data_IF_198521432652
#
_entry.id   IF_198521432652
#
_cell.length_a   1.000
_cell.length_b   1.000
_cell.length_c   1.000
_cell.angle_alpha   90.00
_cell.angle_beta   90.00
_cell.angle_gamma   90.00
#
_symmetry.space_group_name_H-M   'P 1'
#
loop_
_entity.id
_entity.type
_entity.pdbx_description
1 polymer ?
#
# COMPACT_ATOMS: atom_id res chain seq x y z
N UNK A 1 -23.44 28.21 35.44
CA UNK A 1 -23.52 27.13 34.81
C UNK A 1 -22.64 26.97 33.37
N UNK A 2 -21.26 26.58 33.51
CA UNK A 2 -20.69 26.36 32.40
C UNK A 2 -20.55 24.95 31.63
N UNK A 3 -20.64 24.83 30.77
CA UNK A 3 -20.71 23.22 30.18
C UNK A 3 -19.27 22.56 29.96
N UNK A 4 -19.08 21.90 31.03
CA UNK A 4 -17.53 21.18 29.89
C UNK A 4 -17.87 20.11 28.83
N UNK A 5 -16.95 20.40 27.97
CA UNK A 5 -17.10 20.05 26.92
C UNK A 5 -16.47 18.96 27.14
N UNK A 6 -17.04 17.34 27.26
CA UNK A 6 -16.33 16.20 26.96
C UNK A 6 -15.54 16.08 25.92
N UNK A 7 -14.23 16.37 25.57
CA UNK A 7 -13.16 15.83 24.98
C UNK A 7 -12.73 14.63 24.96
N UNK A 8 -13.09 13.81 24.03
CA UNK A 8 -12.91 12.47 23.82
C UNK A 8 -11.44 12.24 22.88
N UNK A 9 -10.26 11.90 24.07
CA UNK A 9 -9.21 11.74 23.59
C UNK A 9 -8.95 10.62 22.62
N UNK A 10 -8.74 11.14 21.61
CA UNK A 10 -8.54 10.43 20.02
C UNK A 10 -6.91 10.34 20.04
N UNK A 11 -6.44 9.30 19.88
CA UNK A 11 -4.97 8.42 19.50
C UNK A 11 -3.66 9.54 20.24
N UNK A 12 -2.70 8.80 20.48
CA UNK A 12 -1.52 8.93 21.22
C UNK A 12 -0.40 9.96 20.30
N UNK A 13 -0.23 11.28 20.45
CA UNK A 13 0.45 11.96 19.40
C UNK A 13 1.56 11.85 19.37
N UNK A 14 2.66 11.50 18.25
CA UNK A 14 4.08 11.64 18.50
C UNK A 14 4.03 13.08 17.50
N UNK A 15 4.99 13.74 18.49
CA UNK A 15 5.67 15.38 17.65
C UNK A 15 7.20 15.05 17.16
N UNK A 16 7.92 15.06 16.31
CA UNK A 16 9.27 15.40 15.94
C UNK A 16 9.43 17.09 16.34
N UNK A 17 10.63 16.85 16.97
CA UNK A 17 10.88 18.42 17.80
C UNK A 17 12.47 18.32 17.20
N UNK A 18 12.49 19.57 16.45
CA UNK A 18 13.75 20.01 15.52
C UNK A 18 14.59 21.24 16.67
N UNK A 19 15.76 20.69 16.93
CA UNK A 19 16.52 21.59 17.99
C UNK A 19 17.55 22.23 17.09
N UNK A 20 17.60 23.69 17.18
CA UNK A 20 18.40 24.65 16.46
C UNK A 20 19.92 23.88 16.33
N UNK A 21 21.14 23.42 15.57
CA UNK A 21 22.13 23.46 15.62
C UNK A 21 23.42 24.68 15.86
N UNK A 22 23.78 25.29 17.03
CA UNK A 22 24.42 26.08 17.51
C UNK A 22 26.06 25.62 17.01
N UNK A 23 26.56 26.52 16.17
CA UNK A 23 27.96 26.96 15.68
C UNK A 23 29.08 27.19 16.36
N UNK A 24 30.05 26.19 17.26
CA UNK A 24 31.17 26.54 17.34
C UNK A 24 32.09 27.43 18.10
N UNK A 25 32.93 27.32 18.98
CA UNK A 25 34.13 27.44 19.49
C UNK A 25 34.71 26.11 19.89
N UNK A 26 35.78 26.28 19.54
CA UNK A 26 36.88 24.94 18.63
C UNK A 26 37.76 23.86 19.66
N UNK A 27 38.44 22.60 19.07
CA UNK A 27 38.82 21.47 19.48
C UNK A 27 38.35 20.99 20.57
N UNK A 28 37.51 20.64 20.49
CA UNK A 28 37.55 18.92 21.33
C UNK A 28 37.34 17.60 20.13
N UNK A 29 37.50 16.46 20.45
CA UNK A 29 37.63 15.13 19.12
C UNK A 29 36.35 15.11 18.69
N UNK A 30 36.46 14.30 17.07
CA UNK A 30 35.28 14.45 16.68
C UNK A 30 34.80 13.04 17.17
N UNK A 31 33.87 13.19 18.15
CA UNK A 31 33.05 12.41 18.89
C UNK A 31 31.67 12.18 17.99
N UNK A 32 31.58 10.74 17.79
CA UNK A 32 30.61 9.95 17.32
C UNK A 32 28.88 9.81 17.23
N UNK A 33 28.51 11.22 17.26
CA UNK A 33 27.22 11.77 17.28
C UNK A 33 26.70 11.08 16.58
N UNK A 34 25.23 10.01 17.08
CA UNK A 34 24.71 9.11 16.49
C UNK A 34 23.12 9.85 15.72
N UNK A 35 22.76 9.97 14.44
CA UNK A 35 21.97 10.82 13.77
C UNK A 35 20.68 10.05 14.18
N UNK A 36 19.97 10.34 15.56
CA UNK A 36 18.99 10.39 16.02
C UNK A 36 17.72 10.85 15.35
N UNK A 37 16.44 10.86 16.07
CA UNK A 37 15.35 12.20 15.55
C UNK A 37 14.55 11.36 16.66
N UNK A 38 14.13 12.25 17.46
CA UNK A 38 13.23 12.74 18.75
C UNK A 38 12.11 13.24 18.29
N UNK A 39 11.37 12.35 19.24
CA UNK A 39 9.83 12.77 19.56
C UNK A 39 9.30 12.53 20.84
N UNK A 40 8.54 13.36 21.02
CA UNK A 40 7.16 14.05 22.63
C UNK A 40 6.63 12.66 21.97
N UNK A 41 6.35 12.06 23.07
CA UNK A 41 5.57 11.14 23.94
C UNK A 41 4.13 11.80 24.59
N UNK A 42 2.84 11.78 24.14
CA UNK A 42 1.72 12.29 24.89
C UNK A 42 0.97 11.52 25.35
N UNK A 43 0.66 11.17 26.93
CA UNK A 43 -0.07 10.32 27.49
C UNK A 43 -1.40 10.33 27.45
N UNK A 44 -2.09 9.92 26.23
CA UNK A 44 -4.04 9.85 26.38
C UNK A 44 -4.29 8.90 28.24
N UNK A 45 -4.72 8.93 28.83
CA UNK A 45 -5.21 7.92 29.93
C UNK A 45 -6.37 6.88 29.27
N UNK A 46 -5.72 6.05 29.60
CA UNK A 46 -6.68 4.49 29.14
C UNK A 46 -7.01 4.24 27.47
N UNK A 47 -5.96 3.47 26.74
CA UNK A 47 -6.08 3.23 25.00
C UNK A 47 -6.92 1.63 25.59
N UNK A 48 -7.85 1.80 24.69
CA UNK A 48 -8.78 0.33 24.45
C UNK A 48 -7.81 -0.90 24.71
N UNK A 49 -7.87 -2.10 25.00
CA UNK A 49 -6.82 -3.55 24.69
C UNK A 49 -6.96 -3.94 23.52
N UNK A 50 -7.63 -3.12 22.43
CA UNK A 50 -7.80 -3.14 21.00
C UNK A 50 -6.33 -2.38 20.48
N UNK A 51 -5.57 -1.30 20.75
CA UNK A 51 -4.08 -1.34 20.06
C UNK A 51 -3.33 -2.32 19.97
N UNK A 52 -2.96 -3.19 20.62
CA UNK A 52 -2.05 -4.45 20.45
C UNK A 52 -2.38 -5.54 19.12
N UNK A 53 -3.64 -5.28 19.57
CA UNK A 53 -4.65 -6.69 18.72
C UNK A 53 -4.65 -5.78 17.07
N UNK A 54 -4.85 -4.35 17.21
CA UNK A 54 -4.85 -3.53 15.71
C UNK A 54 -3.48 -3.61 15.19
N UNK A 55 -2.41 -3.65 16.20
CA UNK A 55 -0.97 -3.39 15.75
C UNK A 55 -0.78 -5.09 14.91
N UNK A 56 -0.97 -6.42 15.69
CA UNK A 56 -1.06 -7.39 15.07
C UNK A 56 -1.85 -7.87 14.17
N UNK A 57 -3.16 -7.70 13.76
CA UNK A 57 -3.55 -7.60 12.56
C UNK A 57 -3.15 -7.03 11.36
N UNK A 58 -2.40 -5.59 11.78
CA UNK A 58 -2.07 -5.54 10.51
C UNK A 58 -0.67 -5.73 10.39
N UNK A 59 0.42 -6.31 11.09
CA UNK A 59 1.08 -6.62 11.17
C UNK A 59 1.26 -7.82 10.18
N UNK A 60 0.12 -9.01 10.63
CA UNK A 60 -0.35 -10.07 9.88
C UNK A 60 -0.89 -10.29 8.51
N UNK A 61 -1.55 -8.80 8.52
CA UNK A 61 -1.87 -8.73 6.96
C UNK A 61 -1.09 -8.44 6.28
N UNK A 62 0.18 -7.14 6.70
CA UNK A 62 1.29 -6.93 5.65
C UNK A 62 2.12 -8.04 5.35
N UNK A 63 2.52 -9.17 6.20
CA UNK A 63 2.97 -9.50 5.84
C UNK A 63 2.56 -10.88 5.07
N UNK A 64 1.45 -11.21 5.32
CA UNK A 64 0.66 -11.90 4.11
C UNK A 64 0.51 -11.49 2.87
N UNK A 65 0.21 -9.91 2.80
CA UNK A 65 -0.15 -9.29 1.49
C UNK A 65 1.65 -9.10 0.89
N UNK A 66 3.22 -9.31 1.84
CA UNK A 66 3.88 -9.71 0.99
C UNK A 66 4.18 -11.00 0.25
N UNK A 67 4.00 -12.20 1.31
CA UNK A 67 3.41 -13.20 0.42
C UNK A 67 2.80 -13.64 -1.35
N UNK A 68 1.45 -12.42 -1.00
CA UNK A 68 0.62 -12.88 -2.22
C UNK A 68 1.18 -12.15 -3.30
N UNK A 69 1.64 -10.70 -3.04
CA UNK A 69 2.76 -9.47 -4.14
C UNK A 69 4.06 -10.58 -5.00
N UNK A 70 3.95 -12.24 -4.41
CA UNK A 70 5.13 -13.03 -4.86
C UNK A 70 4.66 -13.58 -6.21
N UNK A 71 2.82 -13.45 -6.75
CA UNK A 71 2.15 -14.20 -7.20
C UNK A 71 1.61 -13.85 -8.03
N UNK A 72 1.18 -12.25 -9.17
CA UNK A 72 -0.12 -11.89 -10.02
C UNK A 72 0.02 -12.24 -11.21
N UNK A 73 -0.93 -11.80 -11.93
CA UNK A 73 -1.80 -11.46 -13.73
C UNK A 73 -1.83 -10.29 -14.49
N UNK A 74 -2.15 -9.74 -15.60
CA UNK A 74 -3.68 -8.95 -16.26
C UNK A 74 -2.96 -8.18 -17.47
N UNK A 75 -3.99 -7.74 -18.27
CA UNK A 75 -3.81 -7.42 -19.61
C UNK A 75 -4.82 -5.92 -20.11
N UNK A 76 -4.80 -4.92 -21.04
CA UNK A 76 -4.86 -3.34 -21.19
C UNK A 76 -5.81 -2.90 -22.24
N UNK A 77 -6.75 -1.08 -21.78
CA UNK A 77 -6.54 -0.42 -22.82
C UNK A 77 -6.73 1.40 -22.25
N UNK A 78 -6.76 2.52 -22.54
CA UNK A 78 -6.27 3.83 -22.22
C UNK A 78 -7.02 5.16 -22.00
N UNK A 79 -7.33 5.98 -21.52
CA UNK A 79 -8.19 7.34 -21.02
C UNK A 79 -7.22 8.44 -20.41
N UNK A 80 -7.96 9.12 -19.53
CA UNK A 80 -7.12 10.75 -18.72
C UNK A 80 -7.27 11.50 -17.87
N UNK A 81 -7.14 12.65 -17.00
CA UNK A 81 -6.81 13.32 -15.79
C UNK A 81 -8.24 13.82 -15.45
N UNK A 82 -8.26 13.31 -14.00
CA UNK A 82 -9.07 13.52 -12.89
C UNK A 82 -8.60 13.16 -11.28
N UNK A 83 -9.34 14.34 -10.46
CA UNK A 83 -8.72 14.19 -9.04
C UNK A 83 -9.88 13.43 -7.79
N UNK A 84 -9.93 12.74 -7.08
CA UNK A 84 -10.37 12.44 -6.24
C UNK A 84 -9.96 12.11 -4.30
N UNK A 85 -10.92 12.25 -3.20
CA UNK A 85 -10.32 12.04 -1.90
C UNK A 85 -10.30 10.70 -2.17
N UNK A 86 -8.96 10.71 -1.05
CA UNK A 86 -7.68 9.86 -0.09
C UNK A 86 -7.76 9.90 0.96
N UNK A 87 -8.71 8.70 1.57
CA UNK A 87 -8.65 8.99 3.16
C UNK A 87 -8.07 7.48 3.97
N UNK A 88 -7.56 7.78 5.11
CA UNK A 88 -7.55 6.38 5.72
C UNK A 88 -8.05 5.87 6.81
N UNK A 89 -7.98 4.78 7.01
CA UNK A 89 -8.92 3.93 7.33
C UNK A 89 -7.93 2.89 8.15
N UNK A 90 -8.95 2.51 9.61
CA UNK A 90 -8.27 1.63 10.85
C UNK A 90 -8.17 0.48 10.39
N UNK A 91 -8.62 -0.14 9.65
CA UNK A 91 -7.96 -1.37 9.07
C UNK A 91 -6.55 -1.64 8.01
N UNK A 92 -5.71 0.00 8.29
CA UNK A 92 -4.59 -0.06 7.92
C UNK A 92 -4.06 -0.03 6.49
N UNK A 93 -5.80 0.50 5.46
CA UNK A 93 -5.30 0.53 4.30
C UNK A 93 -5.74 2.17 4.13
N UNK A 94 -5.83 2.77 2.56
CA UNK A 94 -6.58 4.11 2.31
C UNK A 94 -7.66 3.72 1.36
N UNK A 95 -8.67 4.44 1.52
CA UNK A 95 -9.91 4.60 0.95
C UNK A 95 -9.94 5.41 -0.27
N UNK A 96 -10.15 5.39 -1.81
CA UNK A 96 -10.91 6.27 -3.14
C UNK A 96 -12.47 5.78 -2.94
N UNK A 97 -13.05 6.78 -3.22
CA UNK A 97 -14.66 6.60 -4.02
C UNK A 97 -14.27 6.66 -5.48
N UNK A 98 -14.86 5.59 -6.07
CA UNK A 98 -15.30 5.48 -7.57
C UNK A 98 -16.62 5.45 -7.86
N UNK A 99 -17.30 6.40 -8.99
CA UNK A 99 -19.20 5.82 -9.56
C UNK A 99 -18.92 4.82 -10.91
N UNK A 100 -19.86 3.94 -10.54
CA UNK A 100 -19.63 2.92 -11.77
C UNK A 100 -21.43 3.39 -12.03
N UNK A 101 -21.74 2.80 -13.30
CA UNK A 101 -22.49 3.07 -14.25
C UNK A 101 -23.75 3.83 -14.46
N UNK A 102 -24.51 3.80 -14.85
CA UNK A 102 -25.63 5.16 -15.76
C UNK A 102 -27.19 4.77 -15.15
N UNK A 103 -27.70 4.99 -14.07
CA UNK A 103 -27.07 6.02 -13.74
C UNK A 103 -25.82 5.62 -12.41
N UNK A 104 -25.00 6.52 -12.47
CA UNK A 104 -24.33 5.99 -11.51
C UNK A 104 -24.54 5.58 -9.92
N UNK A 105 -23.44 4.80 -9.42
CA UNK A 105 -23.69 4.36 -8.37
C UNK A 105 -22.39 4.45 -7.39
N UNK A 106 -22.05 4.63 -6.24
CA UNK A 106 -20.89 5.43 -5.59
C UNK A 106 -20.56 4.54 -4.91
N UNK A 107 -18.65 4.02 -5.16
CA UNK A 107 -18.22 2.75 -4.43
C UNK A 107 -16.83 3.07 -3.73
N UNK A 108 -16.81 2.57 -2.31
CA UNK A 108 -15.33 2.41 -2.13
C UNK A 108 -14.61 1.68 -2.14
N UNK A 109 -13.14 1.81 -2.51
CA UNK A 109 -11.89 0.86 -2.99
C UNK A 109 -11.11 1.69 -2.40
N UNK A 110 -10.06 0.43 -1.61
CA UNK A 110 -8.82 0.33 -1.32
C UNK A 110 -8.11 1.03 -2.44
N UNK A 111 -6.95 1.78 -2.16
CA UNK A 111 -5.98 2.05 -3.70
C UNK A 111 -5.23 0.85 -3.14
N UNK A 112 -4.82 0.37 -4.42
CA UNK A 112 -3.51 -0.65 -4.36
C UNK A 112 -2.59 -0.70 -5.38
N UNK A 113 -1.23 -0.08 -5.33
CA UNK A 113 -0.09 -0.17 -6.36
C UNK A 113 0.84 -1.58 -6.26
N UNK A 114 -0.09 -2.27 -5.64
CA UNK A 114 0.80 -3.84 -5.62
C UNK A 114 -0.25 -4.75 -6.52
N UNK A 115 -1.27 -4.51 -6.62
CA UNK A 115 -2.55 -5.23 -7.53
C UNK A 115 -2.80 -4.55 -8.79
N UNK A 116 -3.47 -5.21 -9.56
CA UNK A 116 -4.11 -4.48 -10.46
C UNK A 116 -5.68 -5.00 -11.44
N UNK A 117 -6.22 -6.15 -10.82
CA UNK A 117 -7.88 -5.47 -10.77
C UNK A 117 -8.97 -5.11 -10.42
N UNK A 118 -9.43 -4.45 -10.90
CA UNK A 118 -10.25 -3.65 -10.16
C UNK A 118 -11.64 -4.24 -10.37
N UNK A 119 -12.22 -4.23 -8.81
CA UNK A 119 -13.74 -4.64 -8.26
C UNK A 119 -14.23 -4.46 -7.33
N UNK A 120 -15.52 -4.35 -7.07
CA UNK A 120 -16.30 -4.68 -6.03
C UNK A 120 -17.27 -5.27 -5.30
N UNK A 121 -17.74 -5.60 -4.44
CA UNK A 121 -18.78 -6.02 -4.16
C UNK A 121 -19.89 -5.81 -4.79
N UNK A 122 -20.93 -6.94 -5.24
CA UNK A 122 -21.57 -6.75 -6.08
C UNK A 122 -23.33 -7.33 -6.09
N UNK A 123 -24.24 -6.96 -6.45
CA UNK A 123 -25.61 -8.01 -6.06
C UNK A 123 -25.69 -7.83 -4.63
N UNK A 124 -27.40 -7.71 -4.19
CA UNK A 124 -27.59 -8.25 -3.18
C UNK A 124 -27.49 -9.68 -2.03
N UNK A 125 -27.01 -10.52 -2.71
CA UNK A 125 -26.53 -11.73 -2.56
C UNK A 125 -25.10 -11.70 -2.22
N UNK A 126 -24.41 -10.81 -1.59
CA UNK A 126 -22.97 -10.30 -1.93
C UNK A 126 -22.48 -11.25 -0.56
N UNK A 127 -21.76 -12.08 -0.41
CA UNK A 127 -21.44 -12.95 0.73
C UNK A 127 -20.21 -12.64 0.94
N UNK A 128 -19.76 -11.83 2.71
CA UNK A 128 -17.98 -11.79 2.96
C UNK A 128 -17.53 -12.80 4.05
N UNK A 129 -16.40 -13.40 4.32
CA UNK A 129 -16.16 -14.26 5.25
C UNK A 129 -15.59 -13.98 5.51
N UNK A 130 -15.08 -14.04 6.91
CA UNK A 130 -14.28 -13.69 7.80
C UNK A 130 -13.91 -12.08 7.80
N UNK A 131 -14.76 -10.98 7.56
CA UNK A 131 -14.61 -9.49 7.05
C UNK A 131 -15.21 -8.76 8.28
N UNK A 132 -14.76 -9.23 9.42
CA UNK A 132 -15.17 -8.38 10.86
C UNK A 132 -14.23 -7.35 10.76
N UNK A 133 -14.49 -6.15 10.80
CA UNK A 133 -14.12 -4.87 11.10
C UNK A 133 -14.21 -4.30 12.60
N UNK A 134 -12.80 -4.14 13.05
CA UNK A 134 -12.16 -4.11 14.68
C UNK A 134 -12.90 -2.92 15.43
N UNK A 135 -14.04 -2.14 14.28
CA UNK A 135 -14.39 -1.43 14.61
C UNK A 135 -15.80 -1.45 15.54
N UNK A 136 -16.06 -1.34 16.94
CA UNK A 136 -16.84 -2.25 17.57
C UNK A 136 -18.59 -1.58 17.69
N UNK A 137 -18.85 -1.68 16.59
CA UNK A 137 -20.75 -1.32 15.96
C UNK A 137 -21.10 -2.51 15.14
N UNK A 138 -22.01 -3.45 15.63
CA UNK A 138 -22.47 -4.01 15.17
C UNK A 138 -22.07 -5.02 13.99
N UNK A 139 -21.54 -6.24 13.88
CA UNK A 139 -21.87 -7.21 12.84
C UNK A 139 -23.42 -6.88 12.10
N UNK A 140 -23.96 -6.30 11.25
CA UNK A 140 -24.33 -6.45 9.74
C UNK A 140 -23.55 -6.26 8.42
N UNK A 141 -24.15 -7.96 7.81
CA UNK A 141 -23.33 -7.94 6.48
C UNK A 141 -23.67 -7.39 5.40
N UNK A 142 -25.65 -6.85 5.77
CA UNK A 142 -25.86 -6.03 4.90
C UNK A 142 -25.51 -4.46 4.98
N UNK A 143 -24.46 -4.20 5.56
CA UNK A 143 -23.72 -2.78 5.53
C UNK A 143 -23.18 -2.78 4.13
N UNK A 144 -21.95 -3.32 4.14
CA UNK A 144 -21.50 -3.10 3.10
C UNK A 144 -21.83 -2.87 1.74
N UNK A 145 -21.41 -1.92 1.24
CA UNK A 145 -22.18 -0.94 0.18
C UNK A 145 -21.37 -1.87 -1.14
N UNK A 146 -23.16 -2.44 -2.13
CA UNK A 146 -22.77 -3.58 -3.14
C UNK A 146 -23.33 -2.60 -3.87
N UNK A 147 -22.53 -2.98 -5.33
CA UNK A 147 -22.66 -2.54 -6.96
C UNK A 147 -24.01 -3.29 -7.06
N UNK A 148 -25.48 -2.75 -7.94
CA UNK A 148 -26.54 -3.45 -8.53
C UNK A 148 -26.14 -3.51 -10.23
N UNK A 149 -25.82 -4.60 -10.61
CA UNK A 149 -25.85 -3.74 -11.83
C UNK A 149 -27.22 -3.96 -13.23
N UNK A 150 -28.22 -4.62 -12.11
CA UNK A 150 -29.42 -4.17 -12.85
C UNK A 150 -30.24 -2.81 -13.26
N UNK A 151 -29.55 -1.92 -11.93
CA UNK A 151 -29.70 -0.61 -12.02
C UNK A 151 -28.65 0.10 -12.75
N UNK A 152 -27.90 -0.12 -13.67
CA UNK A 152 -26.81 0.48 -14.27
C UNK A 152 -27.60 0.34 -15.69
N UNK A 153 -28.21 0.93 -17.03
CA UNK A 153 -28.10 0.97 -18.23
C UNK A 153 -27.15 0.24 -19.18
N UNK A 154 -25.70 0.90 -18.26
CA UNK A 154 -24.52 0.51 -19.16
C UNK A 154 -23.56 -1.01 -18.85
N UNK A 155 -24.67 -1.38 -17.41
CA UNK A 155 -23.63 -2.52 -17.36
C UNK A 155 -23.97 -3.71 -17.94
N UNK A 156 -22.78 -4.70 -18.20
CA UNK A 156 -22.74 -5.93 -19.50
C UNK A 156 -21.91 -6.76 -19.12
N UNK A 157 -22.45 -8.24 -18.71
CA UNK A 157 -21.30 -9.07 -18.72
C UNK A 157 -19.93 -9.07 -19.62
N UNK A 158 -19.32 -9.51 -19.31
CA UNK A 158 -18.25 -9.67 -20.41
C UNK A 158 -18.08 -11.05 -20.99
N UNK A 159 -18.79 -11.17 -22.30
CA UNK A 159 -18.50 -12.23 -23.41
C UNK A 159 -17.01 -12.85 -23.40
N UNK A 160 -16.99 -14.52 -23.67
CA UNK A 160 -15.92 -14.86 -23.67
C UNK A 160 -14.93 -14.53 -25.20
N UNK A 161 -15.77 -13.73 -25.84
CA UNK A 161 -14.86 -13.62 -26.87
C UNK A 161 -14.19 -12.02 -26.91
N UNK A 162 -14.78 -11.59 -26.10
CA UNK A 162 -14.29 -10.30 -26.04
C UNK A 162 -12.69 -10.25 -25.01
N UNK A 163 -11.76 -9.44 -25.86
CA UNK A 163 -10.64 -8.97 -25.69
C UNK A 163 -10.28 -8.73 -24.37
N UNK A 164 -10.82 -8.25 -23.45
CA UNK A 164 -10.98 -8.04 -22.48
C UNK A 164 -11.31 -9.27 -21.03
N UNK A 165 -11.54 -10.14 -21.80
CA UNK A 165 -11.44 -11.75 -20.98
C UNK A 165 -10.14 -11.89 -21.01
N UNK A 166 -9.20 -12.39 -22.06
CA UNK A 166 -8.05 -12.40 -21.92
C UNK A 166 -7.19 -11.50 -21.10
N UNK A 167 -7.89 -10.62 -20.05
CA UNK A 167 -7.26 -9.59 -19.42
C UNK A 167 -7.17 -10.30 -18.06
N UNK A 168 -8.15 -10.89 -17.71
CA UNK A 168 -8.24 -11.39 -16.47
C UNK A 168 -7.53 -12.57 -16.52
N UNK A 169 -7.99 -13.25 -17.47
CA UNK A 169 -7.51 -14.87 -17.61
C UNK A 169 -5.93 -15.15 -18.18
N UNK A 170 -4.99 -15.95 -17.91
CA UNK A 170 -3.81 -16.26 -19.02
C UNK A 170 -4.28 -17.01 -20.70
N UNK A 171 -3.39 -16.15 -21.71
CA UNK A 171 -3.94 -16.10 -22.95
C UNK A 171 -4.65 -17.45 -23.38
N UNK A 172 -4.22 -18.86 -22.82
CA UNK A 172 -4.93 -19.86 -22.80
C UNK A 172 -6.67 -19.90 -22.41
N UNK A 173 -6.88 -19.01 -21.90
CA UNK A 173 -8.30 -18.67 -21.85
C UNK A 173 -9.12 -19.13 -23.06
N UNK A 174 -9.08 -19.26 -24.60
CA UNK A 174 -9.63 -19.78 -25.47
C UNK A 174 -9.61 -21.68 -25.33
N UNK A 175 -9.37 -21.79 -24.41
CA UNK A 175 -8.87 -23.86 -24.60
C UNK A 175 -10.09 -23.28 -23.16
N UNK A 176 -10.52 -22.55 -22.66
CA UNK A 176 -11.82 -22.17 -20.81
C UNK A 176 -13.16 -22.12 -22.18
N UNK A 177 -13.36 -21.43 -22.99
CA UNK A 177 -14.22 -21.13 -23.95
C UNK A 177 -14.40 -22.14 -25.22
N UNK A 178 -14.51 -23.57 -24.87
CA UNK A 178 -14.24 -24.56 -25.71
C UNK A 178 -15.24 -24.43 -26.90
N UNK A 179 -16.07 -24.35 -26.74
CA UNK A 179 -17.80 -23.59 -27.83
C UNK A 179 -17.79 -23.13 -28.61
N UNK A 180 -16.78 -21.51 -28.33
CA UNK A 180 -16.58 -20.42 -28.96
C UNK A 180 -15.66 -20.51 -29.63
N UNK A 181 -15.63 -20.88 -31.50
CA UNK A 181 -14.80 -20.88 -32.43
C UNK A 181 -14.65 -19.95 -33.30
N UNK A 182 -13.59 -19.55 -32.81
CA UNK A 182 -12.64 -18.37 -33.39
C UNK A 182 -13.39 -17.34 -34.59
N UNK A 183 -14.20 -18.03 -35.61
CA UNK A 183 -15.25 -17.49 -36.55
C UNK A 183 -16.84 -17.43 -36.68
N UNK A 184 -17.00 -17.83 -35.07
CA UNK A 184 -18.92 -18.21 -34.29
C UNK A 184 -19.03 -16.35 -33.91
N UNK A 185 -20.27 -15.90 -34.56
CA UNK A 185 -20.58 -14.54 -34.01
C UNK A 185 -21.55 -14.60 -32.81
N UNK A 186 -22.05 -16.04 -32.42
CA UNK A 186 -22.88 -16.51 -31.90
C UNK A 186 -22.63 -16.88 -30.73
N UNK A 187 -21.36 -16.67 -30.22
CA UNK A 187 -20.92 -17.02 -28.66
C UNK A 187 -21.62 -16.39 -27.72
N UNK A 188 -22.65 -17.27 -27.04
CA UNK A 188 -23.20 -16.90 -25.78
C UNK A 188 -22.57 -16.97 -24.80
N UNK A 189 -21.55 -17.69 -24.31
CA UNK A 189 -21.08 -18.03 -23.21
C UNK A 189 -19.92 -16.81 -22.41
N UNK A 190 -20.22 -16.69 -21.40
CA UNK A 190 -19.66 -15.46 -20.58
C UNK A 190 -18.09 -15.40 -20.40
N UNK A 191 -17.51 -14.57 -20.43
CA UNK A 191 -16.11 -14.62 -19.31
C UNK A 191 -16.00 -15.62 -18.26
N UNK A 192 -15.12 -16.61 -18.08
CA UNK A 192 -15.02 -17.56 -16.74
C UNK A 192 -14.98 -16.72 -15.76
N UNK A 193 -15.40 -17.24 -14.45
CA UNK A 193 -15.60 -16.26 -13.14
C UNK A 193 -14.07 -16.26 -13.22
N UNK A 194 -13.77 -15.47 -12.32
CA UNK A 194 -12.63 -15.02 -11.77
C UNK A 194 -12.36 -15.70 -10.04
N UNK A 195 -11.51 -15.48 -9.55
CA UNK A 195 -10.92 -16.33 -7.82
C UNK A 195 -9.46 -15.63 -8.01
N UNK A 196 -9.91 -14.11 -7.43
CA UNK A 196 -8.48 -13.34 -7.06
C UNK A 196 -8.42 -13.39 -5.82
N UNK A 197 -6.87 -14.05 -4.93
CA UNK A 197 -6.37 -14.35 -4.14
C UNK A 197 -5.70 -12.74 -3.76
N UNK A 198 -5.64 -12.49 -2.50
CA UNK A 198 -4.80 -11.40 -2.07
C UNK A 198 -4.26 -11.66 -0.77
N UNK A 199 -3.52 -10.83 -0.02
CA UNK A 199 -2.27 -11.50 1.07
C UNK A 199 -3.16 -11.52 2.10
N UNK A 200 -3.82 -10.21 2.49
CA UNK A 200 -4.84 -10.40 3.53
C UNK A 200 -6.51 -11.20 3.29
N UNK A 201 -6.76 -11.61 2.11
CA UNK A 201 -7.67 -12.46 1.81
C UNK A 201 -8.44 -12.59 0.06
N UNK A 202 -9.52 -12.95 -0.01
CA UNK A 202 -9.82 -13.23 -1.71
C UNK A 202 -11.16 -12.80 -2.16
N UNK A 203 -11.26 -12.79 -3.82
CA UNK A 203 -12.76 -12.42 -3.86
C UNK A 203 -12.84 -13.24 -5.53
N UNK A 204 -14.26 -13.96 -5.59
CA UNK A 204 -14.85 -14.28 -6.73
C UNK A 204 -15.86 -13.99 -7.41
N UNK A 205 -16.03 -13.70 -8.78
CA UNK A 205 -17.25 -13.35 -9.16
C UNK A 205 -17.12 -13.16 -10.43
N UNK A 206 -18.06 -12.17 -11.61
CA UNK A 206 -17.87 -12.29 -13.03
C UNK A 206 -17.12 -10.91 -13.15
N UNK A 207 -16.71 -10.91 -14.44
CA UNK A 207 -16.04 -9.76 -15.51
C UNK A 207 -16.92 -9.15 -15.35
N UNK A 208 -17.60 -7.45 -15.49
CA UNK A 208 -18.49 -6.82 -15.97
C UNK A 208 -17.71 -5.86 -16.78
N UNK A 209 -18.55 -5.13 -17.55
CA UNK A 209 -18.60 -3.82 -18.45
C UNK A 209 -19.09 -3.26 -17.72
N UNK A 210 -19.04 -1.91 -17.28
CA UNK A 210 -19.29 -0.38 -16.99
C UNK A 210 -19.01 1.07 -17.47
N UNK A 211 -19.69 1.88 -17.15
CA UNK A 211 -19.38 3.19 -17.69
C UNK A 211 -18.79 3.69 -15.98
N UNK A 212 -17.58 3.82 -15.78
CA UNK A 212 -16.58 4.34 -14.79
C UNK A 212 -17.30 6.01 -14.93
N UNK A 213 -17.82 6.92 -13.82
CA UNK A 213 -17.93 7.94 -14.16
C UNK A 213 -16.83 8.92 -12.72
N UNK A 214 -15.99 9.54 -13.76
CA UNK A 214 -15.23 10.56 -12.97
C UNK A 214 -15.47 12.23 -13.00
N UNK A 215 -16.78 12.04 -12.70
CA UNK A 215 -17.64 13.79 -12.72
C UNK A 215 -17.57 14.42 -14.21
N UNK A 216 -16.56 14.57 -14.43
CA UNK A 216 -15.76 15.61 -15.22
C UNK A 216 -15.26 14.87 -16.79
N UNK A 217 -15.29 13.56 -16.58
CA UNK A 217 -15.54 12.55 -17.71
C UNK A 217 -16.46 11.13 -17.38
N UNK A 218 -16.98 10.49 -18.02
CA UNK A 218 -17.61 9.30 -18.44
C UNK A 218 -16.31 8.22 -19.50
N UNK A 219 -16.18 7.05 -18.44
CA UNK A 219 -15.43 6.05 -19.36
C UNK A 219 -16.24 4.80 -19.39
N UNK A 220 -16.72 4.68 -20.81
CA UNK A 220 -17.45 3.64 -21.18
C UNK A 220 -16.81 2.18 -21.12
N UNK A 221 -17.47 1.44 -21.38
CA UNK A 221 -16.64 -0.16 -21.34
C UNK A 221 -15.25 -0.22 -20.27
N UNK A 222 -15.22 0.21 -19.37
CA UNK A 222 -14.37 0.14 -18.29
C UNK A 222 -14.70 -1.53 -17.34
N UNK A 223 -13.19 -2.25 -17.91
CA UNK A 223 -13.66 -3.34 -17.10
C UNK A 223 -13.47 -3.37 -15.90
N UNK A 224 -14.52 -4.34 -14.82
CA UNK A 224 -14.77 -4.28 -13.59
C UNK A 224 -15.04 -5.66 -12.63
N UNK A 225 -14.28 -5.74 -11.58
CA UNK A 225 -14.79 -7.55 -11.36
C UNK A 225 -16.30 -7.43 -10.51
N UNK A 226 -17.63 -7.83 -10.97
CA UNK A 226 -18.85 -7.95 -9.96
C UNK A 226 -18.11 -9.51 -9.22
N UNK A 227 -17.85 -8.79 -7.87
CA UNK A 227 -17.68 -10.00 -7.19
C UNK A 227 -18.94 -10.77 -6.26
N UNK A 228 -18.92 -11.60 -5.91
CA UNK A 228 -20.19 -12.14 -5.50
C UNK A 228 -20.04 -12.49 -4.16
N UNK A 229 -18.66 -12.76 -3.75
CA UNK A 229 -18.31 -13.17 -2.74
C UNK A 229 -16.75 -13.01 -2.55
N UNK A 230 -16.71 -12.35 -1.21
CA UNK A 230 -15.04 -12.03 -0.88
C UNK A 230 -14.56 -13.33 0.57
N UNK A 231 -13.38 -13.24 1.19
CA UNK A 231 -12.76 -13.25 2.31
C UNK A 231 -11.80 -12.30 3.20
N UNK A 232 -12.07 -12.07 4.17
CA UNK A 232 -11.41 -11.03 4.97
C UNK A 232 -10.46 -9.78 3.81
N UNK A 233 -11.74 -9.72 3.13
CA UNK A 233 -11.80 -8.50 2.55
C UNK A 233 -13.01 -7.74 1.75
N UNK A 234 -13.86 -7.09 3.01
CA UNK A 234 -15.23 -6.67 2.74
C UNK A 234 -15.26 -5.27 1.98
N UNK A 235 -14.34 -4.34 1.57
CA UNK A 235 -14.44 -3.52 0.80
C UNK A 235 -13.98 -3.96 -0.26
N UNK A 236 -14.12 -3.17 -1.88
CA UNK A 236 -13.86 -3.50 -3.30
C UNK A 236 -12.02 -2.96 -3.35
N UNK A 237 -11.37 -2.94 -4.44
CA UNK A 237 -10.16 -2.99 -4.25
C UNK A 237 -9.85 -2.37 -5.43
N UNK A 238 -9.01 -0.78 -5.64
CA UNK A 238 -8.86 -0.17 -7.19
C UNK A 238 -7.49 -0.07 -7.20
N UNK A 239 -6.88 -1.24 -8.29
CA UNK A 239 -5.70 -1.96 -8.53
C UNK A 239 -5.02 -0.55 -9.28
N UNK A 240 -3.85 -0.14 -8.91
CA UNK A 240 -3.23 0.91 -9.42
C UNK A 240 -1.70 0.43 -9.81
N UNK A 241 -1.58 -0.78 -10.22
CA UNK A 241 -0.36 -1.66 -10.67
C UNK A 241 -0.04 -1.09 -12.07
N UNK A 242 0.61 -1.31 -12.51
CA UNK A 242 1.05 -1.85 -14.08
C UNK A 242 0.58 -3.06 -15.11
N UNK A 243 0.15 -3.55 -14.38
CA UNK A 243 -0.72 -4.79 -14.82
C UNK A 243 -1.75 -4.07 -15.01
N UNK A 244 -3.07 -4.73 -16.09
CA UNK A 244 -3.12 -3.96 -16.92
C UNK A 244 -4.98 -3.66 -17.44
N UNK A 245 -5.34 -4.53 -16.05
CA UNK A 245 -6.55 -4.04 -15.91
C UNK A 245 -6.65 -3.08 -14.90
N UNK A 246 -5.40 -2.86 -14.44
CA UNK A 246 -5.42 -1.65 -13.75
C UNK A 246 -6.41 0.08 -13.92
N UNK A 247 -6.03 0.82 -12.80
CA UNK A 247 -6.79 2.26 -13.56
C UNK A 247 -5.88 2.77 -13.82
N UNK A 248 -4.64 3.19 -14.13
CA UNK A 248 -3.91 3.71 -14.45
C UNK A 248 -3.95 3.04 -16.29
N UNK A 249 -3.49 1.66 -16.37
CA UNK A 249 -3.49 1.58 -17.85
C UNK A 249 -4.94 1.21 -18.15
N UNK A 250 -5.83 0.83 -17.40
CA UNK A 250 -7.63 1.45 -18.12
C UNK A 250 -7.96 2.77 -18.06
N UNK A 251 -7.28 3.57 -17.61
CA UNK A 251 -7.50 5.20 -17.92
C UNK A 251 -6.33 5.08 -18.65
N UNK A 252 -5.08 4.82 -18.76
CA UNK A 252 -4.17 5.41 -20.19
C UNK A 252 -3.62 6.40 -19.46
N UNK A 253 -3.00 6.91 -17.86
CA UNK A 253 -2.45 7.60 -17.37
C UNK A 253 -1.23 7.82 -18.09
N UNK A 254 -0.72 9.40 -18.04
CA UNK A 254 0.53 9.37 -18.21
C UNK A 254 1.48 9.71 -16.94
N UNK A 255 0.58 9.34 -15.60
CA UNK A 255 0.88 10.28 -14.14
C UNK A 255 -0.37 9.56 -13.45
N UNK A 256 0.06 8.95 -12.46
CA UNK A 256 -0.88 9.57 -11.04
C UNK A 256 -0.12 9.56 -9.56
N UNK A 257 -0.45 10.52 -8.66
CA UNK A 257 0.27 11.10 -7.56
C UNK A 257 -0.79 10.74 -6.74
N UNK A 258 -0.29 11.14 -5.28
CA UNK A 258 -0.89 11.13 -3.78
C UNK A 258 -0.31 11.49 -2.77
N UNK A 259 -0.85 11.95 -1.96
CA UNK A 259 0.00 12.64 -0.53
C UNK A 259 -0.72 11.74 0.76
N UNK A 260 -0.50 10.67 1.12
CA UNK A 260 -1.19 9.62 2.18
C UNK A 260 -1.00 10.63 3.45
N UNK A 261 -2.54 10.62 3.88
CA UNK A 261 -2.90 11.66 5.59
C UNK A 261 -2.31 10.82 6.66
N UNK A 262 -1.52 10.86 7.40
CA UNK A 262 -1.40 10.15 8.62
C UNK A 262 -2.51 9.32 9.24
N UNK A 263 -2.23 7.73 9.47
CA UNK A 263 -3.07 6.99 10.07
C UNK A 263 -3.40 7.23 11.45
N UNK A 264 -2.79 8.39 12.30
CA UNK A 264 -3.10 9.00 13.48
C UNK A 264 -5.04 9.62 12.90
N UNK A 265 -5.10 9.95 12.09
CA UNK A 265 -6.67 10.27 11.39
C UNK A 265 -7.32 8.94 10.78
N UNK A 266 -7.08 7.71 10.78
CA UNK A 266 -7.96 6.60 10.86
C UNK A 266 -9.57 6.92 10.56
N UNK A 267 -10.31 6.59 9.98
CA UNK A 267 -12.15 6.65 9.93
C UNK A 267 -12.59 8.58 10.37
N UNK A 268 -11.33 9.29 10.37
CA UNK A 268 -11.98 10.71 10.74
C UNK A 268 -12.39 11.44 9.49
N UNK A 269 -12.84 12.49 9.53
CA UNK A 269 -13.18 13.57 7.96
C UNK A 269 -12.22 13.52 7.19
N UNK A 270 -10.45 13.36 8.00
CA UNK A 270 -9.56 13.73 7.30
C UNK A 270 -8.90 13.31 5.87
N UNK A 271 -8.97 14.04 5.20
CA UNK A 271 -8.55 13.17 3.83
C UNK A 271 -7.57 14.07 2.78
N UNK A 272 -6.92 13.93 1.64
CA UNK A 272 -6.05 14.15 0.69
C UNK A 272 -6.50 13.66 -0.59
N UNK A 273 -5.74 13.98 -1.67
CA UNK A 273 -6.16 13.82 -2.72
C UNK A 273 -5.48 12.71 -3.76
N UNK A 274 -6.09 11.67 -4.65
CA UNK A 274 -5.55 10.91 -5.30
C UNK A 274 -5.67 11.85 -7.12
N UNK A 275 -4.66 12.07 -7.17
CA UNK A 275 -4.59 12.93 -8.93
C UNK A 275 -4.22 12.08 -9.84
N UNK A 276 -5.16 11.77 -10.88
CA UNK A 276 -4.50 10.98 -12.02
C UNK A 276 -4.43 11.84 -13.80
N UNK A 277 -3.79 11.65 -13.86
CA UNK A 277 -3.34 12.46 -15.42
C UNK A 277 -3.12 11.83 -16.75
N UNK A 278 -3.77 12.06 -17.78
CA UNK A 278 -4.00 11.87 -19.24
C UNK A 278 -2.90 11.97 -19.87
N UNK A 279 -2.79 11.29 -20.96
CA UNK A 279 -1.35 11.60 -22.06
C UNK A 279 -1.55 13.22 -22.75
N UNK A 280 -2.68 13.62 -22.31
CA UNK A 280 -2.79 14.95 -23.34
C UNK A 280 -2.10 16.09 -22.58
N UNK A 281 -2.02 16.12 -21.26
CA UNK A 281 -1.74 17.31 -19.96
C UNK A 281 0.22 17.36 -19.82
N UNK A 282 0.81 18.22 -20.06
CA UNK A 282 1.90 18.34 -19.88
C UNK A 282 1.92 18.71 -17.91
N UNK A 283 1.76 17.94 -17.20
CA UNK A 283 1.32 18.00 -16.22
C UNK A 283 2.98 18.82 -15.30
N UNK A 284 2.24 20.02 -14.67
CA UNK A 284 3.27 21.04 -14.05
C UNK A 284 4.80 20.69 -12.97
N UNK A 285 5.40 20.86 -13.25
CA UNK A 285 6.65 20.58 -12.51
C UNK A 285 7.19 21.03 -10.87
N UNK A 286 6.17 20.19 -10.05
CA UNK A 286 6.20 20.67 -8.61
C UNK A 286 7.54 20.59 -8.54
N UNK A 287 8.07 21.83 -7.80
CA UNK A 287 9.00 21.85 -7.03
C UNK A 287 9.54 20.79 -5.83
N UNK A 288 10.88 20.66 -5.70
CA UNK A 288 11.97 19.69 -4.82
C UNK A 288 11.35 18.43 -5.13
N UNK A 289 10.57 18.27 -5.54
CA UNK A 289 10.63 16.57 -6.08
C UNK A 289 11.86 15.93 -6.66
N UNK A 290 12.22 14.43 -5.55
CA UNK A 290 13.61 13.82 -5.67
C UNK A 290 12.70 12.30 -6.74
N UNK A 291 13.67 12.20 -8.32
CA UNK A 291 13.01 11.32 -8.84
C UNK A 291 13.87 10.11 -8.83
N UNK A 292 13.43 9.19 -8.63
CA UNK A 292 13.92 7.61 -9.41
C UNK A 292 13.45 6.68 -10.36
N UNK A 293 14.82 5.95 -11.33
CA UNK A 293 13.82 5.48 -12.11
C UNK A 293 13.22 4.27 -11.57
N UNK A 294 12.21 3.98 -12.17
CA UNK A 294 10.97 2.73 -12.31
C UNK A 294 12.19 1.48 -13.04
N UNK A 295 11.89 0.66 -12.68
CA UNK A 295 12.83 -0.66 -13.34
C UNK A 295 11.67 -1.63 -13.84
N UNK A 296 12.06 -1.96 -14.62
CA UNK A 296 11.20 -3.14 -15.20
C UNK A 296 12.03 -4.52 -14.57
N UNK A 297 11.31 -5.54 -14.05
CA UNK A 297 11.83 -7.16 -13.32
C UNK A 297 11.92 -7.35 -15.06
N UNK A 298 12.90 -8.24 -14.54
CA UNK A 298 13.61 -8.75 -15.73
C UNK A 298 12.91 -10.44 -16.06
N UNK A 299 12.43 -10.38 -17.40
CA UNK A 299 11.26 -11.24 -18.12
C UNK A 299 12.04 -12.80 -18.00
N UNK A 300 11.89 -13.03 -16.85
CA UNK A 300 12.43 -14.59 -16.47
C UNK A 300 11.09 -15.34 -16.75
N UNK A 301 11.07 -16.42 -17.43
CA UNK A 301 10.18 -17.25 -17.77
C UNK A 301 9.16 -17.94 -16.50
N UNK A 302 7.86 -18.13 -16.26
CA UNK A 302 7.20 -18.25 -15.53
C UNK A 302 7.14 -17.22 -13.86
N UNK A 303 7.51 -15.97 -14.34
CA UNK A 303 7.66 -14.95 -13.41
C UNK A 303 7.31 -13.57 -14.09
N UNK A 304 6.56 -13.40 -15.08
CA UNK A 304 6.51 -12.66 -15.96
C UNK A 304 5.24 -11.93 -15.04
N UNK A 305 4.79 -12.46 -14.68
CA UNK A 305 3.56 -11.83 -13.19
C UNK A 305 4.40 -10.66 -12.35
N UNK A 306 5.53 -10.62 -12.46
CA UNK A 306 6.31 -9.48 -11.65
C UNK A 306 7.08 -8.42 -11.96
N UNK A 307 6.61 -8.38 -13.79
CA UNK A 307 6.50 -7.00 -14.65
C UNK A 307 5.05 -5.86 -14.20
N UNK A 308 4.03 -6.31 -13.23
CA UNK A 308 3.19 -5.72 -13.24
C UNK A 308 3.81 -4.89 -11.85
N UNK A 309 4.94 -4.54 -11.57
CA UNK A 309 4.70 -4.06 -9.88
C UNK A 309 5.79 -2.58 -10.63
N UNK A 310 6.08 -1.48 -9.52
CA UNK A 310 6.87 -0.44 -9.93
C UNK A 310 7.80 -0.72 -9.17
N UNK A 311 8.73 -1.28 -9.69
CA UNK A 311 10.12 -1.94 -8.77
C UNK A 311 11.32 -0.55 -8.97
N UNK A 312 11.88 -0.65 -7.87
CA UNK A 312 13.02 0.18 -7.71
C UNK A 312 14.16 -0.16 -7.34
N UNK A 313 15.32 0.18 -7.75
CA UNK A 313 16.49 -0.44 -7.38
C UNK A 313 17.05 0.99 -5.97
N UNK A 314 17.20 -0.47 -5.26
CA UNK A 314 17.57 0.63 -3.62
C UNK A 314 19.71 0.47 -3.94
N UNK A 315 19.81 1.87 -3.63
CA UNK A 315 21.83 1.38 -3.49
C UNK A 315 22.19 1.18 -2.38
N UNK A 316 21.45 1.26 -1.05
CA UNK A 316 22.12 1.38 -0.11
C UNK A 316 20.59 1.77 1.18
N UNK A 317 20.51 0.97 1.90
CA UNK A 317 20.09 1.35 3.25
C UNK A 317 20.99 1.91 4.29
N UNK A 318 20.38 3.35 5.14
CA UNK A 318 21.00 3.86 6.29
C UNK A 318 20.73 3.83 7.51
N UNK A 319 21.21 3.17 8.50
CA UNK A 319 20.29 3.35 9.70
C UNK A 319 21.69 4.35 10.40
N UNK A 320 21.06 5.59 10.94
CA UNK A 320 21.71 6.74 11.52
C UNK A 320 22.83 7.12 9.87
N UNK A 321 24.11 7.40 10.78
CA UNK A 321 24.94 7.92 9.37
C UNK A 321 25.65 6.72 9.04
N UNK A 322 24.83 5.16 9.48
CA UNK A 322 25.94 4.50 8.87
C UNK A 322 25.14 2.96 8.07
N UNK A 323 25.65 3.02 6.82
CA UNK A 323 25.28 2.19 5.67
C UNK A 323 25.16 0.36 5.96
N UNK A 324 23.84 -0.05 6.17
CA UNK A 324 24.05 -1.44 6.86
C UNK A 324 24.43 -2.19 5.75
N UNK A 325 24.58 -3.34 5.81
CA UNK A 325 25.80 -4.48 4.84
C UNK A 325 24.39 -5.46 4.15
N UNK A 326 23.86 -4.81 3.17
CA UNK A 326 22.85 -5.94 2.37
C UNK A 326 23.70 -6.31 1.35
N UNK A 327 23.67 -7.61 0.79
CA UNK A 327 24.01 -8.25 -0.73
C UNK A 327 23.26 -7.51 -1.26
N UNK A 328 23.74 -7.67 -2.98
CA UNK A 328 23.03 -6.50 -3.98
C UNK A 328 22.14 -7.03 -4.77
N UNK A 329 21.95 -8.33 -4.91
CA UNK A 329 20.94 -9.07 -5.39
C UNK A 329 19.32 -8.77 -4.92
N UNK A 330 19.68 -8.78 -2.95
CA UNK A 330 18.17 -8.51 -2.37
C UNK A 330 17.87 -7.06 -2.46
N UNK A 331 18.74 -6.06 -3.14
CA UNK A 331 18.80 -4.30 -3.36
C UNK A 331 18.16 -3.86 -4.64
N UNK A 332 18.43 -4.44 -6.28
CA UNK A 332 17.90 -4.31 -7.41
C UNK A 332 17.51 -6.11 -8.28
N UNK A 333 16.30 -5.63 -8.70
CA UNK A 333 15.82 -7.15 -9.68
C UNK A 333 17.17 -6.91 -10.72
N UNK A 334 17.40 -6.00 -11.21
CA UNK A 334 18.70 -5.85 -12.23
C UNK A 334 19.89 -6.25 -11.56
N UNK A 335 20.23 -6.23 -10.29
CA UNK A 335 21.14 -7.10 -9.62
C UNK A 335 21.26 -8.22 -9.69
N UNK A 336 20.22 -9.17 -10.05
CA UNK A 336 19.49 -10.33 -10.03
C UNK A 336 19.28 -11.97 -11.37
N UNK A 337 20.12 -12.64 -11.29
CA UNK A 337 19.64 -13.42 -12.32
C UNK A 337 18.43 -13.88 -12.11
N UNK A 338 17.91 -14.19 -11.55
CA UNK A 338 16.06 -15.03 -11.45
C UNK A 338 15.28 -14.03 -11.20
N UNK A 339 15.40 -12.34 -11.10
CA UNK A 339 14.61 -11.46 -11.38
C UNK A 339 14.03 -11.27 -9.72
N UNK A 340 14.51 -12.06 -8.75
CA UNK A 340 14.36 -11.69 -7.28
C UNK A 340 14.83 -10.48 -6.15
N UNK A 341 14.39 -9.89 -6.02
CA UNK A 341 14.98 -8.74 -5.16
C UNK A 341 14.82 -6.99 -5.26
N UNK A 342 15.32 -6.59 -4.72
CA UNK A 342 15.00 -4.52 -4.84
C UNK A 342 13.72 -4.36 -4.58
N UNK A 343 13.08 -3.40 -4.25
CA UNK A 343 11.96 -2.89 -3.95
C UNK A 343 10.76 -2.73 -4.60
N UNK A 344 10.02 -2.71 -4.03
CA UNK A 344 8.43 -2.31 -4.45
C UNK A 344 8.00 -0.97 -4.08
N UNK A 345 6.52 -0.58 -4.61
CA UNK A 345 5.92 0.66 -3.60
C UNK A 345 4.67 0.10 -3.98
N UNK A 346 4.17 0.13 -2.27
CA UNK A 346 2.83 -0.58 -2.21
C UNK A 346 1.74 0.56 -1.13
N UNK A 347 0.48 0.80 -2.03
CA UNK A 347 -0.47 1.54 -1.06
C UNK A 347 -1.10 0.43 -0.29
N UNK A 348 -1.02 -0.56 -0.80
CA UNK A 348 -2.44 -1.48 0.09
C UNK A 348 -1.64 -2.67 0.74
N UNK A 349 -0.11 -2.67 0.81
CA UNK A 349 0.06 -3.18 2.12
C UNK A 349 0.57 -2.20 3.43
N UNK A 350 0.03 -2.42 4.28
CA UNK A 350 0.41 -1.11 5.45
C UNK A 350 1.80 -0.85 6.10
N UNK A 351 2.64 -2.37 6.82
CA UNK A 351 3.49 -2.38 7.36
C UNK A 351 4.69 -2.71 6.13
N UNK A 352 5.69 -1.89 5.99
CA UNK A 352 7.00 -2.41 5.22
C UNK A 352 7.50 -3.57 5.27
N UNK A 353 7.61 -4.55 4.10
CA UNK A 353 8.00 -5.98 4.50
C UNK A 353 9.71 -5.63 3.51
N UNK A 354 10.50 -6.46 4.51
CA UNK A 354 11.48 -7.18 4.12
C UNK A 354 11.95 -8.25 4.72
N UNK A 355 12.50 -9.10 3.38
CA UNK A 355 12.99 -10.10 3.09
C UNK A 355 14.21 -10.45 4.15
N UNK A 356 14.31 -11.52 5.01
CA UNK A 356 15.20 -11.50 6.38
C UNK A 356 16.32 -11.33 6.46
N UNK A 357 17.25 -11.46 4.90
CA UNK A 357 18.80 -10.87 4.44
C UNK A 357 18.82 -9.41 4.61
N UNK A 358 17.35 -8.73 3.73
CA UNK A 358 17.19 -7.33 4.12
C UNK A 358 17.08 -7.12 5.85
N UNK A 359 16.01 -7.93 6.73
CA UNK A 359 15.32 -6.97 7.73
C UNK A 359 16.37 -7.05 8.84
N UNK A 360 17.01 -8.15 8.84
CA UNK A 360 18.25 -8.43 10.41
C UNK A 360 19.02 -7.93 10.09
N UNK A 361 19.66 -7.42 9.33
CA UNK A 361 20.97 -6.44 9.56
C UNK A 361 20.12 -5.07 9.72
N UNK A 362 19.55 -4.54 9.21
CA UNK A 362 18.66 -3.44 9.56
C UNK A 362 17.86 -3.55 10.89
N UNK A 363 17.46 -4.11 11.13
CA UNK A 363 17.42 -4.14 12.66
C UNK A 363 17.78 -4.42 13.61
N UNK A 364 19.07 -5.19 13.21
CA UNK A 364 20.16 -5.48 14.26
C UNK A 364 20.98 -4.08 14.17
N UNK A 365 21.35 -3.14 12.96
CA UNK A 365 21.81 -1.64 13.46
C UNK A 365 20.65 -0.92 14.55
N UNK A 366 19.65 -0.93 14.20
CA UNK A 366 18.54 -0.37 14.80
C UNK A 366 18.86 -0.30 16.34
N UNK A 367 18.78 -1.53 16.58
CA UNK A 367 19.04 -2.13 17.97
C UNK A 367 20.55 -1.83 18.92
N UNK A 368 21.59 -1.47 17.59
CA UNK A 368 22.81 -1.58 18.32
C UNK A 368 22.65 0.35 18.52
N UNK A 369 22.12 1.06 17.66
CA UNK A 369 21.76 2.87 17.99
C UNK A 369 21.06 2.89 18.56
N UNK A 370 19.71 2.20 19.52
CA UNK A 370 19.16 2.18 20.10
C UNK A 370 19.19 1.50 21.70
N UNK A 371 20.28 1.15 22.21
CA UNK A 371 21.13 0.77 23.27
C UNK A 371 20.74 1.22 24.41
N UNK A 372 19.85 2.38 24.33
CA UNK A 372 19.86 3.28 25.91
C UNK A 372 18.50 2.78 26.38
N UNK A 373 17.90 1.72 25.38
CA UNK A 373 16.32 1.28 25.64
C UNK A 373 16.60 0.01 25.96
N UNK A 374 16.04 -0.45 26.50
CA UNK A 374 15.73 -2.55 26.99
C UNK A 374 14.35 -2.58 25.90
N UNK A 375 14.52 -4.04 25.54
CA UNK A 375 13.76 -4.34 24.24
C UNK A 375 12.47 -5.02 25.24
N UNK A 376 11.46 -4.68 24.61
CA UNK A 376 10.17 -5.09 24.99
C UNK A 376 9.76 -6.33 24.43
N UNK A 377 10.53 -7.56 24.71
CA UNK A 377 10.35 -8.72 24.29
C UNK A 377 8.45 -8.88 24.09
N UNK A 378 8.25 -8.93 25.60
CA UNK A 378 6.25 -9.65 25.31
C UNK A 378 5.55 -9.13 24.30
N UNK A 379 6.09 -7.86 23.99
CA UNK A 379 5.36 -6.38 23.29
C UNK A 379 5.78 -7.37 21.62
N UNK A 380 6.78 -7.39 21.43
CA UNK A 380 7.15 -8.04 20.21
C UNK A 380 6.06 -9.46 20.26
N UNK A 381 6.40 -10.72 20.80
CA UNK A 381 5.34 -11.75 21.12
C UNK A 381 3.53 -11.32 20.55
N UNK A 382 3.69 -10.35 21.21
CA UNK A 382 1.96 -10.22 21.22
C UNK A 382 1.65 -9.25 19.73
N UNK A 383 2.70 -8.44 19.32
CA UNK A 383 2.41 -7.94 17.59
C UNK A 383 3.27 -8.37 16.72
N UNK A 384 4.13 -9.30 17.07
CA UNK A 384 4.80 -9.91 15.68
C UNK A 384 5.65 -8.59 14.93
N UNK A 385 6.01 -6.87 15.38
CA UNK A 385 7.06 -6.29 15.06
C UNK A 385 8.61 -6.31 15.81
N UNK A 386 9.02 -6.08 15.65
CA UNK A 386 10.32 -6.16 16.35
C UNK A 386 11.48 -5.54 15.39
N UNK A 387 12.55 -4.42 16.05
CA UNK A 387 12.56 -4.50 17.65
C UNK A 387 11.55 -3.23 18.05
N UNK A 388 10.56 -3.99 18.88
CA UNK A 388 10.41 -2.85 19.92
C UNK A 388 10.87 -2.29 21.24
N UNK A 389 11.18 -1.60 21.76
CA UNK A 389 12.05 -0.64 22.76
C UNK A 389 11.32 -0.33 23.93
N UNK A 390 11.29 -0.74 25.37
CA UNK A 390 10.61 -0.26 26.25
C UNK A 390 10.69 1.61 26.31
N UNK A 391 10.10 2.01 26.67
CA UNK A 391 10.02 3.27 26.80
C UNK A 391 8.96 4.70 27.85
N UNK A 392 8.55 3.05 28.86
CA UNK A 392 7.66 3.74 29.86
C UNK A 392 8.43 4.72 30.71
N UNK A 393 7.47 6.01 30.94
CA UNK A 393 8.16 6.80 31.92
C UNK A 393 8.96 8.18 31.27
N UNK A 394 8.87 7.52 29.79
CA UNK A 394 9.85 8.62 29.12
C UNK A 394 8.89 9.81 28.65
N UNK A 395 9.22 11.20 28.68
CA UNK A 395 8.52 11.87 27.88
C UNK A 395 9.14 12.27 26.30
N UNK A 396 10.34 11.65 26.13
CA UNK A 396 11.02 11.90 24.67
C UNK A 396 11.78 10.75 24.51
N UNK A 397 11.76 10.19 23.11
CA UNK A 397 12.32 8.77 22.77
C UNK A 397 13.15 9.02 21.86
N UNK A 398 14.44 8.94 21.50
CA UNK A 398 15.46 9.31 20.32
C UNK A 398 15.90 8.16 19.52
N UNK A 399 15.54 7.97 18.78
CA UNK A 399 15.69 6.41 17.61
C UNK A 399 16.63 6.76 16.61
N UNK A 400 17.70 5.99 16.13
CA UNK A 400 17.60 6.23 15.06
C UNK A 400 17.05 6.29 13.42
N UNK A 401 17.63 7.52 12.80
CA UNK A 401 17.10 8.12 11.65
C UNK A 401 17.32 6.91 10.56
N UNK A 402 16.34 6.51 9.51
CA UNK A 402 16.14 5.63 8.92
C UNK A 402 16.41 6.78 7.33
N UNK A 403 16.63 6.12 6.19
CA UNK A 403 16.49 6.67 5.04
C UNK A 403 16.92 5.36 3.80
N UNK A 404 16.22 5.67 2.71
CA UNK A 404 16.79 4.66 1.77
C UNK A 404 17.05 5.50 0.61
N UNK A 405 18.16 5.62 0.13
CA UNK A 405 19.29 5.66 -1.12
C UNK A 405 18.60 4.86 -2.15
N UNK A 406 18.12 5.68 -3.02
CA UNK A 406 18.08 4.85 -4.97
C UNK A 406 19.44 4.71 -5.59
N UNK A 407 19.17 3.78 -6.92
CA UNK A 407 20.08 4.02 -7.80
C UNK A 407 19.38 5.41 -8.20
N UNK A 408 20.61 6.08 -8.80
CA UNK A 408 20.39 7.24 -9.32
C UNK A 408 20.46 8.32 -8.23
N UNK A 409 20.84 8.56 -7.09
CA UNK A 409 21.14 9.08 -6.45
C UNK A 409 19.98 10.07 -5.39
N UNK A 410 18.62 9.64 -5.98
CA UNK A 410 17.58 10.09 -4.80
C UNK A 410 17.94 9.39 -3.40
N UNK A 411 17.04 10.44 -2.97
CA UNK A 411 17.67 9.92 -1.22
C UNK A 411 16.00 9.98 -0.54
N UNK A 412 15.45 8.68 0.23
CA UNK A 412 13.70 9.44 0.88
C UNK A 412 14.32 9.06 2.70
N UNK A 413 14.32 10.31 3.23
CA UNK A 413 14.19 10.41 4.39
C UNK A 413 13.40 10.17 5.92
N UNK A 414 12.43 9.27 5.92
CA UNK A 414 11.72 8.62 6.92
C UNK A 414 11.52 10.04 7.93
N UNK A 415 10.23 10.68 8.06
CA UNK A 415 10.03 11.03 9.31
C UNK A 415 9.98 9.70 10.47
N UNK A 416 9.88 9.64 12.10
CA UNK A 416 10.44 8.40 12.76
C UNK A 416 8.91 7.42 12.99
N UNK A 417 7.88 8.83 13.02
CA UNK A 417 6.18 8.02 13.04
C UNK A 417 6.20 7.56 11.88
N UNK A 418 6.96 7.33 10.39
CA UNK A 418 7.18 6.77 9.31
C UNK A 418 7.38 5.12 9.61
N UNK A 419 8.07 4.78 10.58
CA UNK A 419 8.89 3.71 10.59
C UNK A 419 8.60 3.16 11.83
N UNK A 420 8.33 3.84 13.57
CA UNK A 420 7.96 3.28 14.46
C UNK A 420 6.45 4.10 15.11
N UNK A 421 5.88 2.91 15.61
CA UNK A 421 4.85 2.73 16.53
C UNK A 421 4.46 2.53 17.85
N UNK A 422 3.92 3.27 18.49
CA UNK A 422 3.80 3.45 19.84
C UNK A 422 2.67 2.26 19.57
N UNK A 423 3.25 0.83 20.87
CA UNK A 423 2.23 0.32 21.25
C UNK A 423 2.12 0.54 23.04
N UNK A 424 0.77 -0.07 22.96
CA UNK A 424 0.27 -0.35 24.56
C UNK A 424 -0.01 1.00 24.88
N UNK A 425 0.38 1.47 26.28
CA UNK A 425 0.07 2.87 26.85
C UNK A 425 1.12 3.42 26.62
N UNK A 426 1.98 3.13 25.90
CA UNK A 426 3.25 4.48 25.68
C UNK A 426 4.14 3.57 26.13
N UNK A 427 4.05 2.09 26.59
CA UNK A 427 4.85 1.21 27.05
C UNK A 427 5.90 0.66 26.26
N UNK A 428 5.94 0.99 24.79
CA UNK A 428 7.01 0.32 24.02
C UNK A 428 7.00 0.97 22.95
N UNK A 429 7.60 1.34 21.99
CA UNK A 429 7.96 1.55 20.44
C UNK A 429 8.23 0.29 19.61
N UNK A 430 7.48 0.76 18.31
CA UNK A 430 7.68 -0.80 17.77
C UNK A 430 8.50 -0.46 16.30
N UNK A 431 9.29 -1.13 15.46
CA UNK A 431 9.49 -0.72 14.29
C UNK A 431 8.42 -1.16 13.48
N UNK A 432 8.10 -0.46 12.36
CA UNK A 432 6.65 -0.88 11.53
C UNK A 432 7.35 -1.28 10.55
N UNK A 433 8.25 -2.68 10.80
CA UNK A 433 8.63 -3.09 9.46
C UNK A 433 8.38 -4.44 10.12
N UNK A 434 7.75 -5.16 9.13
CA UNK A 434 7.94 -6.85 8.85
C UNK A 434 8.44 -7.77 8.20
N UNK A 435 8.71 -9.20 8.29
CA UNK A 435 9.51 -9.61 8.05
C UNK A 435 9.08 -11.41 7.92
N UNK A 436 9.33 -12.49 7.48
CA UNK A 436 9.37 -13.86 7.31
C UNK A 436 9.62 -14.45 8.49
N UNK A 437 8.84 -15.29 9.30
CA UNK A 437 9.31 -16.05 10.31
C UNK A 437 10.35 -16.83 10.06
N UNK A 438 11.49 -16.82 11.42
CA UNK A 438 12.58 -18.08 10.55
C UNK A 438 11.75 -19.34 10.65
N UNK A 439 12.90 -20.30 9.55
CA UNK A 439 12.91 -21.51 9.12
C UNK A 439 11.70 -21.47 7.69
N UNK A 440 10.81 -20.63 7.65
CA UNK A 440 10.25 -20.29 6.26
C UNK A 440 11.37 -20.17 4.96
N UNK A 441 10.95 -21.07 3.69
CA UNK A 441 11.93 -20.63 2.94
C UNK A 441 11.55 -19.36 2.26
N UNK A 442 12.43 -19.00 1.96
CA UNK A 442 12.77 -17.47 1.52
C UNK A 442 12.05 -17.07 -0.34
N UNK A 443 10.61 -16.67 -0.17
CA UNK A 443 10.35 -16.29 -1.22
C UNK A 443 10.30 -15.36 -2.03
N UNK A 444 10.20 -15.70 -3.61
CA UNK A 444 10.73 -15.19 -4.62
C UNK A 444 9.97 -13.66 -4.99
N UNK A 445 10.53 -13.03 -5.74
CA UNK A 445 10.15 -11.92 -6.09
C UNK A 445 10.79 -10.74 -4.93
N UNK A 446 10.02 -9.53 -4.76
CA UNK A 446 10.79 -8.21 -4.05
C UNK A 446 11.32 -8.35 -2.59
N UNK A 447 11.91 -7.77 -2.38
CA UNK A 447 12.81 -8.30 -0.92
C UNK A 447 12.61 -6.90 -0.27
N UNK A 448 12.12 -5.87 -0.21
CA UNK A 448 11.82 -5.17 -0.10
C UNK A 448 9.99 -4.27 -0.73
N UNK A 449 8.91 -4.17 0.75
CA UNK A 449 7.91 -3.76 -0.57
C UNK A 449 7.89 -2.57 0.59
N UNK A 450 7.52 -1.21 -0.16
CA UNK A 450 7.61 0.25 0.58
C UNK A 450 6.02 -0.06 1.47
N UNK A 451 5.85 0.09 2.16
CA UNK A 451 4.25 -0.28 2.63
C UNK A 451 3.93 1.59 3.12
N UNK A 452 2.20 1.73 2.97
CA UNK A 452 1.70 2.97 2.87
C UNK A 452 1.97 3.97 4.50
N UNK A 453 2.42 3.05 5.40
CA UNK A 453 3.21 3.98 6.67
C UNK A 453 4.37 4.44 6.41
N UNK A 454 5.23 4.14 5.37
CA UNK A 454 6.90 4.72 5.15
C UNK A 454 6.10 5.68 4.09
N UNK A 455 4.99 5.57 3.41
CA UNK A 455 4.75 6.75 2.59
C UNK A 455 3.48 8.29 2.91
N UNK A 456 3.60 7.93 4.67
CA UNK A 456 2.33 9.16 4.85
C UNK A 456 3.16 10.48 4.98
N UNK A 457 2.82 11.23 4.44
CA UNK A 457 3.42 12.84 4.42
C UNK A 457 4.18 12.66 3.87
N UNK A 458 4.12 12.16 2.50
CA UNK A 458 5.13 12.12 1.55
C UNK A 458 4.35 12.61 0.08
N UNK A 459 3.97 13.51 -0.80
CA UNK A 459 3.47 13.73 -2.01
C UNK A 459 4.71 12.31 -2.81
N UNK A 460 3.76 11.70 -3.64
CA UNK A 460 4.11 10.90 -4.20
C UNK A 460 3.94 10.79 -5.80
N UNK A 461 4.30 10.27 -6.75
CA UNK A 461 4.04 10.64 -8.12
C UNK A 461 4.74 9.37 -8.74
N UNK A 462 4.05 8.62 -9.81
CA UNK A 462 4.54 7.49 -10.58
C UNK A 462 4.59 8.49 -12.01
N UNK A 463 5.25 8.97 -12.51
CA UNK A 463 6.00 9.28 -13.89
C UNK A 463 5.49 7.83 -14.98
N UNK A 464 4.54 7.75 -15.31
CA UNK A 464 4.00 6.47 -16.24
C UNK A 464 5.44 6.48 -17.53
N UNK A 465 4.91 7.90 -18.00
CA UNK A 465 5.51 8.26 -19.43
C UNK A 465 7.16 8.38 -19.57
N UNK A 466 7.75 9.23 -18.55
CA UNK A 466 8.79 8.85 -18.04
C UNK A 466 9.50 7.67 -17.29
N UNK A 467 8.63 7.04 -17.01
CA UNK A 467 9.26 5.76 -16.04
C UNK A 467 10.13 5.64 -14.73
N UNK A 468 9.31 6.77 -13.95
CA UNK A 468 10.34 7.08 -12.82
C UNK A 468 9.34 7.38 -11.42
N UNK A 469 9.78 7.17 -10.71
CA UNK A 469 8.85 7.49 -9.42
C UNK A 469 9.74 9.03 -8.52
N UNK A 470 8.62 9.63 -8.50
CA UNK A 470 8.61 10.83 -7.60
C UNK A 470 8.23 10.84 -6.44
N UNK A 471 9.33 11.36 -5.42
CA UNK A 471 8.72 11.82 -4.02
C UNK A 471 9.15 13.21 -3.73
N UNK A 472 8.42 13.73 -2.60
CA UNK A 472 9.10 14.76 -1.58
C UNK A 472 8.36 14.83 0.07
N UNK A 473 8.63 14.80 0.87
CA UNK A 473 8.16 15.35 1.94
C UNK A 473 7.18 16.48 2.16
N UNK A 474 5.65 16.25 2.66
CA UNK A 474 4.28 17.18 2.14
C UNK A 474 3.57 16.59 3.25
N UNK A 475 2.99 17.98 4.39
CA UNK A 475 2.04 17.88 4.90
C UNK A 475 1.02 17.67 4.27
N UNK A 476 0.58 15.91 4.13
CA UNK A 476 -0.77 15.95 3.93
C UNK A 476 -2.11 16.60 4.07
N UNK A 477 -2.46 16.48 5.38
CA UNK A 477 -3.76 17.58 5.73
C UNK A 477 -2.88 18.64 6.86
#
# INVERSE_FOLDING_TARGET
>A
MESESQDTCSFYRLYSVALPSMVHGPRATQDTAQEHKTISLSLCAQPPLDVYHRLSHLAAASLARAHHIKNPKLTPAAVTTTSTPLSPHSYGGYSITLKFGTPPQTMPFVMDTGSSFVWFPCTHNYVCKDCDFSTGQSEDRRSIPTFIPKLSSTARIVGCLNPKCGWIHNPDTRARCSDCALNSSNCTQICPPYLILYGSGSTGGLALLDTLDLNEKKVPEFLVGCSLFSSRQPAGIAGFGRGETAVPSQLGLSKFSYCLVSHKFDDTQMSSSLNLTGNSISGEKLAGIRYTRLLKNPQVQAKEQFSVYYYLGLKNIMVGRKRVKIPRPYLSPADSATGDGGAIVDSGTTFTYMGREVFEPVAREIETQARGYKRAKEVEALTGLRPCFNVSGLKMVSLPSLRFKFKGGAVMVFPLENYFSIAGKAEAVCLTVVTDPPGREEPNGPKVILGNFQQQNFYVEYDLKKNRFGFRPQKCA
#
